data_IF_882201757089
#
_entry.id   IF_882201757089
#
_cell.length_a   1.000
_cell.length_b   1.000
_cell.length_c   1.000
_cell.angle_alpha   90.00
_cell.angle_beta   90.00
_cell.angle_gamma   90.00
#
_symmetry.space_group_name_H-M   'P 1'
#
loop_
_entity.id
_entity.type
_entity.pdbx_description
1 polymer ?
#
# COMPACT_ATOMS: atom_id res chain seq x y z
N UNK A 1 -19.42 32.33 20.06
CA UNK A 1 -19.51 30.59 19.14
C UNK A 1 -18.03 31.04 18.88
N UNK A 2 -17.31 30.22 19.04
CA UNK A 2 -15.89 29.82 18.82
C UNK A 2 -15.90 29.35 17.42
N UNK A 3 -15.09 30.33 16.66
CA UNK A 3 -14.93 29.64 15.06
C UNK A 3 -14.01 28.24 14.95
N UNK A 4 -14.91 27.76 14.26
CA UNK A 4 -15.18 25.90 13.49
C UNK A 4 -13.19 26.13 13.64
N UNK A 5 -12.68 24.73 13.98
CA UNK A 5 -11.14 24.84 13.77
C UNK A 5 -11.32 24.38 12.04
N UNK A 6 -10.67 25.06 11.48
CA UNK A 6 -10.28 24.15 10.15
C UNK A 6 -9.26 23.32 9.61
N UNK A 7 -9.28 22.83 8.79
CA UNK A 7 -8.28 21.43 8.53
C UNK A 7 -8.22 20.98 7.41
N UNK A 8 -6.76 21.23 7.31
CA UNK A 8 -6.58 21.05 5.24
C UNK A 8 -6.19 19.79 5.23
N UNK A 9 -6.86 18.87 4.09
CA UNK A 9 -6.20 17.17 3.90
C UNK A 9 -5.50 17.70 2.35
N UNK A 10 -4.05 17.44 2.43
CA UNK A 10 -3.44 16.92 1.39
C UNK A 10 -3.84 15.58 0.25
N UNK A 11 -4.16 15.82 -0.51
CA UNK A 11 -4.14 14.50 -1.30
C UNK A 11 -4.30 14.39 -2.79
N UNK A 12 -3.57 13.38 -3.40
CA UNK A 12 -3.08 13.28 -4.34
C UNK A 12 -4.51 13.27 -5.43
N UNK A 13 -4.35 14.37 -6.40
CA UNK A 13 -5.94 14.20 -7.82
C UNK A 13 -6.32 12.91 -8.11
N UNK A 14 -5.74 11.64 -8.03
CA UNK A 14 -6.15 10.11 -8.42
C UNK A 14 -7.75 10.06 -7.78
N UNK A 15 -8.68 9.73 -8.30
CA UNK A 15 -10.08 9.14 -8.00
C UNK A 15 -9.62 8.08 -6.81
N UNK A 16 -8.72 7.08 -6.54
CA UNK A 16 -8.62 6.66 -5.52
C UNK A 16 -8.10 7.37 -4.24
N UNK A 17 -7.18 8.29 -4.12
CA UNK A 17 -6.87 8.85 -3.39
C UNK A 17 -7.24 9.94 -2.82
N UNK A 18 -8.44 10.96 -3.62
CA UNK A 18 -9.33 11.74 -3.04
C UNK A 18 -10.54 10.75 -1.88
N UNK A 19 -10.77 9.33 -2.32
CA UNK A 19 -11.69 8.73 -1.89
C UNK A 19 -11.34 8.30 -0.41
N UNK A 20 -9.72 8.37 -0.35
CA UNK A 20 -9.10 7.92 0.77
C UNK A 20 -9.36 8.95 2.09
N UNK A 21 -8.88 10.64 1.03
CA UNK A 21 -8.89 11.27 1.76
C UNK A 21 -10.48 11.84 2.51
N UNK A 22 -11.68 11.59 1.77
CA UNK A 22 -12.68 11.58 2.19
C UNK A 22 -13.13 11.12 2.88
N UNK A 23 -12.61 9.43 3.25
CA UNK A 23 -12.71 8.61 4.24
C UNK A 23 -12.01 9.47 6.16
N UNK A 24 -10.86 9.94 5.64
CA UNK A 24 -10.35 10.76 6.24
C UNK A 24 -11.42 12.10 6.99
N UNK A 25 -11.73 12.77 6.37
CA UNK A 25 -12.35 14.01 6.29
C UNK A 25 -13.96 14.00 6.97
N UNK A 26 -14.45 12.73 6.53
CA UNK A 26 -15.76 12.26 6.84
C UNK A 26 -15.65 12.38 8.58
N UNK A 27 -14.72 10.70 9.00
CA UNK A 27 -14.41 11.02 9.99
C UNK A 27 -13.74 12.15 10.74
N UNK A 28 -13.41 12.86 10.41
CA UNK A 28 -13.19 14.19 11.35
C UNK A 28 -14.67 15.21 11.67
N UNK A 29 -15.59 14.90 10.76
CA UNK A 29 -16.28 16.04 10.25
C UNK A 29 -17.58 15.51 11.01
N UNK A 30 -17.83 13.93 11.25
CA UNK A 30 -18.64 12.98 12.10
C UNK A 30 -18.14 12.91 13.83
N UNK A 31 -16.88 13.01 13.82
CA UNK A 31 -16.47 12.82 15.34
C UNK A 31 -15.64 14.16 16.10
N UNK A 32 -16.00 14.88 15.73
CA UNK A 32 -15.64 16.33 15.91
C UNK A 32 -16.17 17.70 15.17
N UNK A 33 -17.43 18.05 15.80
CA UNK A 33 -18.33 19.06 15.24
C UNK A 33 -17.99 20.23 15.36
N UNK A 34 -17.13 20.48 15.77
CA UNK A 34 -16.62 21.96 16.06
C UNK A 34 -15.08 22.15 14.93
N UNK A 35 -14.81 21.11 14.10
CA UNK A 35 -14.03 21.08 13.46
C UNK A 35 -14.22 20.98 11.70
N UNK A 36 -14.02 21.89 10.75
CA UNK A 36 -14.32 21.96 9.50
C UNK A 36 -13.16 21.16 8.67
N UNK A 37 -13.26 20.14 7.75
CA UNK A 37 -12.41 19.49 6.99
C UNK A 37 -12.14 19.72 5.57
N UNK A 38 -11.64 20.54 4.81
CA UNK A 38 -11.34 20.55 3.15
C UNK A 38 -10.24 19.92 2.37
N UNK A 39 -10.20 19.48 1.50
CA UNK A 39 -9.35 18.63 0.86
C UNK A 39 -8.97 19.78 -0.22
N UNK A 40 -7.26 19.52 -0.28
CA UNK A 40 -6.27 20.50 -1.21
C UNK A 40 -5.66 19.41 -2.23
N UNK A 41 -6.38 19.16 -3.25
CA UNK A 41 -5.82 18.06 -4.20
C UNK A 41 -4.90 18.62 -4.91
N UNK A 42 -3.68 17.45 -5.58
CA UNK A 42 -2.83 18.00 -6.14
C UNK A 42 -2.13 16.71 -6.50
N UNK A 43 -1.14 17.64 -8.01
CA UNK A 43 -0.50 16.22 -8.95
C UNK A 43 0.49 15.88 -8.33
N UNK A 44 0.94 15.17 -8.22
CA UNK A 44 2.31 14.33 -7.91
C UNK A 44 3.47 14.21 -9.23
N UNK A 45 4.76 14.13 -8.98
CA UNK A 45 5.31 13.71 -10.12
C UNK A 45 4.96 12.55 -10.53
N UNK A 46 4.89 11.43 -9.12
CA UNK A 46 4.75 10.37 -9.91
C UNK A 46 3.56 9.77 -10.93
N UNK A 47 2.09 10.55 -10.71
CA UNK A 47 0.95 10.98 -11.63
C UNK A 47 1.41 11.34 -13.13
N UNK A 48 2.25 12.29 -13.57
CA UNK A 48 2.85 12.75 -14.18
C UNK A 48 3.67 12.06 -15.93
N UNK A 49 4.18 10.83 -14.78
CA UNK A 49 5.25 10.28 -15.33
C UNK A 49 4.62 8.85 -16.11
N UNK A 50 4.14 8.48 -16.90
CA UNK A 50 3.50 7.43 -17.55
C UNK A 50 4.13 6.28 -18.43
N UNK A 51 5.46 7.11 -18.74
CA UNK A 51 6.01 6.53 -19.76
C UNK A 51 6.99 5.63 -19.23
N UNK A 52 7.36 5.09 -18.58
CA UNK A 52 8.45 4.80 -17.69
C UNK A 52 8.21 3.92 -16.58
N UNK A 53 8.70 2.94 -16.56
CA UNK A 53 8.67 1.85 -15.01
C UNK A 53 9.03 2.69 -13.72
N UNK A 54 8.55 2.51 -12.52
CA UNK A 54 8.73 3.25 -11.26
C UNK A 54 9.97 3.08 -11.47
N UNK A 55 10.85 1.58 -11.38
CA UNK A 55 11.69 1.30 -10.84
C UNK A 55 13.47 1.80 -11.71
N UNK A 56 13.18 2.74 -12.94
CA UNK A 56 14.04 3.09 -13.81
C UNK A 56 13.95 4.96 -13.73
N UNK A 57 12.68 5.16 -12.89
CA UNK A 57 12.91 6.65 -12.40
C UNK A 57 13.97 6.95 -10.99
N UNK A 58 14.01 6.12 -10.30
CA UNK A 58 15.30 6.25 -9.53
C UNK A 58 14.58 7.02 -8.37
N UNK A 59 13.60 7.31 -7.92
CA UNK A 59 12.83 8.54 -7.25
C UNK A 59 12.26 7.81 -6.07
N UNK A 60 13.14 7.97 -4.44
CA UNK A 60 12.29 7.81 -3.51
C UNK A 60 10.84 8.86 -3.64
N UNK A 61 9.65 8.33 -2.89
CA UNK A 61 8.68 9.98 -2.92
C UNK A 61 8.28 10.41 -3.86
N UNK A 62 8.38 9.38 -5.06
CA UNK A 62 7.87 10.47 -6.18
C UNK A 62 5.82 10.67 -5.94
N UNK A 63 5.03 9.99 -4.73
CA UNK A 63 4.02 10.47 -4.56
C UNK A 63 3.83 11.15 -3.76
N UNK A 64 4.66 11.58 -2.51
CA UNK A 64 4.32 11.59 -1.53
C UNK A 64 5.10 13.80 -1.44
N UNK A 65 6.41 13.83 -2.28
CA UNK A 65 6.90 14.96 -2.08
C UNK A 65 6.70 16.24 -1.79
N UNK A 66 5.10 16.02 -3.41
CA UNK A 66 4.11 17.55 -3.28
C UNK A 66 3.43 17.64 -2.13
N UNK A 67 3.13 16.49 -1.20
CA UNK A 67 2.41 16.48 -0.38
C UNK A 67 2.86 17.08 0.89
N UNK A 68 4.06 16.42 1.17
CA UNK A 68 5.24 16.57 2.16
C UNK A 68 5.79 18.00 2.25
N UNK A 69 5.96 18.82 0.73
CA UNK A 69 6.17 19.93 0.64
C UNK A 69 4.83 20.95 1.09
N UNK A 70 3.68 20.62 1.12
CA UNK A 70 2.71 21.13 1.22
C UNK A 70 1.97 21.06 2.98
N UNK A 71 2.29 19.90 3.45
CA UNK A 71 2.44 20.35 5.24
C UNK A 71 3.72 21.04 5.83
N UNK A 72 4.93 20.89 5.20
CA UNK A 72 6.06 22.05 5.18
C UNK A 72 5.69 23.47 4.94
N UNK A 73 5.38 23.81 3.88
CA UNK A 73 5.02 25.18 3.74
C UNK A 73 3.32 25.72 4.82
N UNK A 74 2.51 24.80 5.33
CA UNK A 74 1.03 24.99 6.20
C UNK A 74 -0.03 25.45 4.97
N UNK A 75 0.28 24.49 3.94
CA UNK A 75 -0.94 24.88 2.83
C UNK A 75 -1.67 23.61 3.17
N UNK A 76 -1.06 22.57 4.20
CA UNK A 76 -2.11 21.29 4.15
C UNK A 76 -1.84 21.20 5.91
N UNK A 77 -2.40 20.85 6.55
CA UNK A 77 -2.55 20.09 7.94
C UNK A 77 -2.48 18.52 8.02
N UNK A 78 -2.81 17.65 7.25
CA UNK A 78 -2.75 16.15 6.99
C UNK A 78 -2.44 16.01 5.41
N UNK A 79 -1.75 14.63 5.31
CA UNK A 79 -1.65 14.35 3.93
C UNK A 79 -2.25 13.05 4.16
N UNK A 80 -2.99 12.30 3.40
CA UNK A 80 -4.07 10.93 3.22
C UNK A 80 -2.75 9.92 2.10
N UNK A 81 -2.85 8.75 2.87
CA UNK A 81 -1.74 8.11 1.23
C UNK A 81 -2.41 6.06 2.25
N UNK A 82 -2.05 6.24 0.56
CA UNK A 82 -2.10 4.13 0.72
C UNK A 82 -0.64 3.93 1.35
N UNK A 83 -0.60 3.23 2.64
CA UNK A 83 0.35 2.83 3.40
C UNK A 83 1.44 2.28 2.52
N UNK A 84 1.21 1.39 1.80
CA UNK A 84 2.00 0.77 0.62
C UNK A 84 3.09 1.61 -0.15
N UNK A 85 2.34 2.93 -0.41
CA UNK A 85 2.73 3.40 -1.38
C UNK A 85 4.03 4.79 -0.70
N UNK A 86 3.92 4.74 0.90
CA UNK A 86 4.63 5.53 1.23
C UNK A 86 6.20 4.61 1.72
N UNK A 87 7.01 6.12 1.49
CA UNK A 87 8.51 5.34 1.56
C UNK A 87 8.95 4.74 3.04
N UNK A 88 9.83 3.78 2.85
CA UNK A 88 10.15 3.45 4.60
C UNK A 88 11.09 4.14 5.50
N UNK A 89 11.47 5.10 4.82
CA UNK A 89 11.89 6.15 6.18
C UNK A 89 10.95 7.12 5.73
N UNK A 90 10.48 7.65 6.96
CA UNK A 90 9.64 9.07 6.94
C UNK A 90 10.76 9.69 7.52
N UNK A 91 10.53 11.41 7.31
CA UNK A 91 11.03 12.50 8.24
C UNK A 91 10.44 12.57 9.28
N UNK A 92 11.24 13.11 10.43
CA UNK A 92 10.81 12.89 11.47
C UNK A 92 9.82 14.03 11.80
N UNK A 93 10.11 15.39 11.21
CA UNK A 93 9.40 16.52 10.43
C UNK A 93 7.74 16.28 10.12
N UNK A 94 7.85 14.71 9.39
CA UNK A 94 6.92 14.60 9.12
C UNK A 94 5.75 13.32 9.31
N UNK A 95 5.89 13.08 10.50
CA UNK A 95 5.14 11.83 11.15
C UNK A 95 4.16 11.34 10.31
N UNK A 96 3.83 10.06 10.62
CA UNK A 96 2.59 9.28 10.43
C UNK A 96 1.75 9.58 11.82
N UNK A 97 0.64 10.00 11.76
CA UNK A 97 0.32 10.53 13.05
C UNK A 97 -1.28 9.69 13.59
N UNK A 98 -1.55 8.62 12.19
CA UNK A 98 -2.90 7.79 12.46
C UNK A 98 -2.55 6.40 11.20
N UNK A 99 -3.10 5.38 11.60
CA UNK A 99 -2.58 4.32 10.88
C UNK A 99 -4.47 3.79 10.72
N UNK A 100 -5.49 3.51 9.77
CA UNK A 100 -6.17 3.38 9.48
C UNK A 100 -6.54 2.12 10.40
N UNK A 101 -7.79 1.32 10.65
CA UNK A 101 -8.03 -0.23 9.99
C UNK A 101 -7.91 -0.59 8.93
N UNK A 102 -7.39 -1.76 9.11
CA UNK A 102 -6.90 -2.64 7.51
C UNK A 102 -8.17 -2.93 6.96
N UNK A 103 -8.29 -2.60 5.26
CA UNK A 103 -9.38 -3.15 4.69
C UNK A 103 -8.83 -4.49 3.81
N UNK A 104 -9.41 -4.91 3.00
CA UNK A 104 -8.84 -6.54 2.36
C UNK A 104 -7.86 -6.26 1.76
N UNK A 105 -6.47 -6.99 2.74
CA UNK A 105 -4.93 -6.60 2.43
C UNK A 105 -4.70 -7.68 0.99
N UNK A 106 -5.43 -8.52 0.35
CA UNK A 106 -5.51 -9.22 -0.48
C UNK A 106 -5.66 -8.73 -1.89
N UNK A 107 -4.40 -9.35 -2.77
CA UNK A 107 -4.51 -9.44 -3.82
C UNK A 107 -5.57 -9.81 -4.90
N UNK A 108 -6.23 -9.26 -5.90
CA UNK A 108 -7.06 -9.69 -6.79
C UNK A 108 -6.71 -9.71 -8.28
N UNK A 109 -7.09 -10.93 -8.68
CA UNK A 109 -7.52 -11.08 -10.49
C UNK A 109 -8.79 -10.56 -11.15
N UNK A 110 -8.45 -9.46 -11.84
CA UNK A 110 -9.66 -8.95 -12.65
C UNK A 110 -10.00 -9.06 -13.92
N UNK A 111 -10.70 -9.70 -14.37
CA UNK A 111 -10.79 -10.51 -15.77
C UNK A 111 -11.55 -9.18 -16.92
N UNK A 112 -11.34 -9.26 -18.08
CA UNK A 112 -12.50 -8.57 -19.42
C UNK A 112 -13.84 -9.10 -18.35
N UNK A 113 -14.55 -8.32 -18.35
CA UNK A 113 -16.46 -8.35 -18.86
C UNK A 113 -16.85 -9.55 -19.48
N UNK A 114 -17.77 -10.48 -18.51
CA UNK A 114 -17.62 -12.11 -19.44
C UNK A 114 -17.00 -13.08 -19.49
N UNK A 115 -15.62 -12.44 -19.45
CA UNK A 115 -14.93 -14.12 -19.34
C UNK A 115 -14.82 -14.72 -17.90
N UNK A 116 -14.35 -15.54 -17.73
CA UNK A 116 -13.99 -16.71 -16.70
C UNK A 116 -13.14 -17.14 -16.10
N UNK A 117 -11.83 -17.42 -17.43
CA UNK A 117 -10.34 -16.73 -17.68
C UNK A 117 -9.53 -15.99 -18.25
N UNK A 118 -8.28 -15.90 -18.12
CA UNK A 118 -7.46 -15.15 -18.27
C UNK A 118 -7.63 -15.20 -20.26
N UNK A 119 -6.98 -14.68 -20.72
CA UNK A 119 -7.01 -14.85 -22.14
C UNK A 119 -5.18 -15.35 -22.43
N UNK A 120 -4.84 -16.49 -22.52
CA UNK A 120 -3.82 -16.91 -23.15
C UNK A 120 -2.88 -16.49 -23.39
N UNK A 121 -3.28 -15.77 -25.06
CA UNK A 121 -2.69 -14.99 -26.00
C UNK A 121 -2.22 -13.63 -25.46
N UNK A 122 -2.79 -13.14 -24.52
CA UNK A 122 -2.45 -11.78 -23.98
C UNK A 122 -2.23 -11.78 -22.41
N UNK A 123 -1.17 -10.59 -21.81
CA UNK A 123 -0.67 -10.76 -20.90
C UNK A 123 -1.12 -10.74 -19.75
N UNK A 124 -1.00 -11.39 -18.71
CA UNK A 124 -1.41 -10.35 -17.58
C UNK A 124 -1.23 -9.31 -17.03
N UNK A 125 -1.92 -7.86 -16.69
CA UNK A 125 -1.16 -6.77 -16.45
C UNK A 125 -0.72 -6.49 -15.27
N UNK A 126 0.61 -6.71 -14.80
CA UNK A 126 0.79 -6.89 -13.69
C UNK A 126 2.33 -5.63 -13.65
N UNK A 127 2.13 -4.65 -12.35
CA UNK A 127 3.83 -4.11 -12.77
C UNK A 127 4.17 -4.38 -11.56
N UNK A 128 4.29 -5.04 -10.04
CA UNK A 128 4.50 -5.39 -9.50
C UNK A 128 5.70 -6.41 -9.48
N UNK A 129 6.68 -6.68 -8.93
CA UNK A 129 7.84 -7.67 -8.77
C UNK A 129 7.54 -8.69 -8.00
N UNK A 130 7.02 -8.49 -6.91
CA UNK A 130 6.62 -8.77 -5.54
C UNK A 130 5.38 -10.04 -6.13
N UNK A 131 4.28 -9.47 -6.84
CA UNK A 131 2.78 -10.07 -7.46
C UNK A 131 3.47 -11.45 -8.42
N UNK A 132 4.33 -10.78 -9.21
CA UNK A 132 4.95 -11.32 -10.62
C UNK A 132 5.58 -12.54 -9.92
N UNK A 133 6.62 -13.14 -8.67
CA UNK A 133 6.95 -13.72 -8.40
C UNK A 133 6.65 -15.20 -8.11
N UNK A 134 5.30 -14.19 -7.15
CA UNK A 134 4.64 -15.54 -6.33
C UNK A 134 3.26 -15.91 -7.76
N UNK A 135 2.73 -14.97 -8.67
CA UNK A 135 1.70 -15.30 -9.35
C UNK A 135 2.57 -16.31 -10.58
N UNK A 136 3.78 -16.33 -10.90
CA UNK A 136 4.12 -17.20 -11.72
C UNK A 136 4.20 -18.51 -11.43
N UNK A 137 4.18 -19.05 -10.56
CA UNK A 137 3.81 -19.79 -10.05
C UNK A 137 2.12 -20.53 -9.64
N UNK A 138 1.30 -20.00 -9.52
CA UNK A 138 0.27 -20.17 -10.17
C UNK A 138 -0.19 -19.81 -11.45
N UNK A 139 0.41 -18.86 -12.51
CA UNK A 139 -0.28 -18.94 -13.68
C UNK A 139 1.33 -18.87 -14.44
N UNK A 140 2.08 -20.20 -14.80
CA UNK A 140 3.37 -20.86 -15.27
C UNK A 140 3.13 -20.58 -16.78
N UNK A 141 2.33 -20.39 -17.39
CA UNK A 141 1.56 -20.68 -18.83
C UNK A 141 1.78 -19.24 -19.56
N UNK A 142 1.32 -18.03 -18.00
CA UNK A 142 0.95 -16.88 -19.00
C UNK A 142 2.19 -15.61 -18.89
N UNK A 143 2.44 -15.13 -19.70
CA UNK A 143 3.12 -13.37 -19.81
C UNK A 143 2.73 -12.90 -18.69
N UNK A 144 3.66 -11.74 -17.83
CA UNK A 144 3.35 -10.76 -17.39
C UNK A 144 4.02 -9.85 -17.76
N UNK A 145 3.19 -8.24 -18.02
CA UNK A 145 3.78 -7.17 -18.44
C UNK A 145 3.15 -6.03 -17.69
N UNK A 146 3.80 -5.28 -17.76
CA UNK A 146 3.94 -3.76 -16.81
C UNK A 146 2.62 -3.12 -17.54
N UNK A 147 1.62 -2.65 -16.30
CA UNK A 147 0.42 -2.14 -16.48
C UNK A 147 0.45 -0.50 -16.07
N UNK A 148 0.18 0.38 -16.45
CA UNK A 148 0.60 2.26 -15.70
C UNK A 148 -0.52 2.48 -16.14
N UNK A 149 -1.15 3.45 -14.96
CA UNK A 149 -1.81 3.89 -14.97
C UNK A 149 -2.58 4.08 -13.90
N UNK A 150 -3.72 4.82 -13.30
CA UNK A 150 -4.73 4.82 -12.12
C UNK A 150 -5.29 3.22 -12.27
N UNK A 151 -6.17 3.05 -11.63
CA UNK A 151 -6.97 1.55 -10.91
C UNK A 151 -7.95 2.06 -12.82
N UNK A 152 -9.03 3.12 -13.01
CA UNK A 152 -9.52 3.23 -14.91
C UNK A 152 -8.93 3.19 -14.98
N UNK A 153 -7.75 3.37 -15.38
CA UNK A 153 -6.63 4.13 -16.95
C UNK A 153 -7.04 2.11 -17.26
N UNK A 154 -5.95 1.56 -16.22
CA UNK A 154 -6.28 -0.31 -16.36
C UNK A 154 -7.01 -1.10 -16.66
N UNK A 155 -7.96 -0.67 -15.73
CA UNK A 155 -9.25 -1.71 -16.09
C UNK A 155 -9.85 -1.01 -17.82
N UNK A 156 -9.62 -0.15 -18.13
CA UNK A 156 -9.63 0.44 -19.45
C UNK A 156 -8.79 -0.14 -20.94
N UNK A 157 -8.05 -0.31 -20.38
CA UNK A 157 -6.66 -0.85 -21.30
C UNK A 157 -6.74 -2.24 -20.91
N UNK A 158 -7.45 -2.95 -20.19
CA UNK A 158 -7.86 -4.41 -20.60
C UNK A 158 -8.97 -4.63 -21.12
N UNK A 159 -9.84 -3.70 -20.99
CA UNK A 159 -11.12 -4.23 -21.31
C UNK A 159 -10.85 -3.23 -23.56
N UNK A 160 -10.25 -3.08 -23.48
CA UNK A 160 -9.43 -2.45 -24.92
C UNK A 160 -8.78 -3.25 -25.63
N UNK A 161 -8.74 -4.56 -24.57
CA UNK A 161 -7.74 -6.19 -25.40
C UNK A 161 -6.78 -6.18 -25.24
N UNK A 162 -5.63 -4.77 -24.76
CA UNK A 162 -4.29 -4.79 -24.55
C UNK A 162 -3.56 -5.97 -23.06
N UNK A 163 -4.57 -5.93 -21.88
CA UNK A 163 -4.32 -7.43 -21.14
C UNK A 163 -5.64 -8.69 -21.09
N UNK A 164 -5.25 -9.62 -21.13
CA UNK A 164 -6.24 -10.86 -20.98
C UNK A 164 -6.62 -10.70 -18.96
N UNK A 165 -5.67 -10.37 -18.22
CA UNK A 165 -6.38 -9.60 -17.14
C UNK A 165 -5.82 -9.12 -16.32
N UNK A 166 -5.86 -8.46 -14.97
CA UNK A 166 -5.08 -7.67 -14.26
C UNK A 166 -4.90 -7.94 -12.52
N UNK A 167 -4.18 -7.56 -12.26
CA UNK A 167 -3.99 -7.72 -10.93
C UNK A 167 -3.62 -6.81 -10.09
N UNK A 168 -4.64 -6.66 -9.23
CA UNK A 168 -5.34 -5.23 -8.57
C UNK A 168 -5.21 -5.51 -7.08
N UNK A 169 -4.70 -4.55 -6.42
CA UNK A 169 -5.33 -5.03 -4.86
C UNK A 169 -6.52 -4.67 -4.77
N UNK A 170 -7.38 -5.57 -3.97
CA UNK A 170 -8.53 -5.41 -3.16
C UNK A 170 -9.18 -4.18 -2.53
N UNK A 171 -8.43 -4.20 -1.86
CA UNK A 171 -8.80 -2.37 -1.07
C UNK A 171 -8.82 -1.38 -1.55
N UNK A 172 -7.86 -2.04 -3.17
CA UNK A 172 -8.44 -0.33 -3.81
C UNK A 172 -9.57 -0.25 -4.43
N UNK A 173 -9.52 -1.47 -5.12
CA UNK A 173 -10.95 -1.68 -5.65
C UNK A 173 -12.76 -1.54 -4.70
N UNK A 174 -12.25 -2.19 -3.83
CA UNK A 174 -13.61 -1.82 -2.66
C UNK A 174 -13.50 -0.59 -2.46
N UNK A 175 -12.72 0.39 -2.32
CA UNK A 175 -12.66 1.80 -2.08
C UNK A 175 -13.88 2.62 -3.25
N UNK A 176 -13.24 1.98 -4.24
CA UNK A 176 -13.72 2.31 -5.94
C UNK A 176 -15.40 2.22 -5.93
N UNK A 177 -15.44 1.32 -5.22
CA UNK A 177 -16.91 0.74 -5.47
C UNK A 177 -17.08 -0.63 -6.77
N UNK A 178 -15.83 -1.12 -6.80
CA UNK A 178 -15.58 -1.74 -7.95
C UNK A 178 -15.55 -3.20 -7.79
N UNK A 179 -15.66 -3.61 -6.18
CA UNK A 179 -15.48 -4.86 -5.89
C UNK A 179 -16.37 -5.89 -6.57
N UNK A 180 -17.13 -5.96 -7.55
CA UNK A 180 -17.86 -6.62 -8.29
C UNK A 180 -17.04 -6.95 -9.40
N UNK A 181 -15.94 -6.33 -9.89
CA UNK A 181 -14.83 -6.22 -10.96
C UNK A 181 -14.24 -7.56 -10.65
N UNK A 182 -13.56 -8.13 -9.20
CA UNK A 182 -12.84 -8.66 -8.74
C UNK A 182 -13.63 -10.37 -9.35
N UNK A 183 -12.73 -10.97 -10.10
CA UNK A 183 -13.02 -12.51 -10.18
C UNK A 183 -12.40 -13.46 -9.43
N UNK A 184 -11.43 -13.00 -8.67
CA UNK A 184 -10.68 -14.27 -7.99
C UNK A 184 -9.97 -13.52 -6.91
N UNK A 185 -9.81 -13.65 -5.46
CA UNK A 185 -9.31 -13.28 -4.57
C UNK A 185 -7.97 -14.59 -4.34
N UNK A 186 -6.72 -13.81 -4.19
CA UNK A 186 -5.58 -14.45 -3.83
C UNK A 186 -5.50 -14.24 -1.74
N UNK A 187 -5.49 -14.94 -1.76
CA UNK A 187 -5.19 -15.48 0.01
C UNK A 187 -3.97 -15.21 0.03
N UNK A 188 -3.63 -14.08 1.34
CA UNK A 188 -2.08 -14.07 1.73
C UNK A 188 -1.53 -15.38 1.51
N UNK A 189 -1.91 -16.63 2.10
CA UNK A 189 -1.10 -18.02 1.80
C UNK A 189 -0.35 -18.17 0.72
N UNK A 190 -1.23 -17.69 -0.58
CA UNK A 190 -1.16 -17.62 -2.22
C UNK A 190 0.10 -16.95 -2.62
N UNK A 191 -0.43 -15.10 -2.13
CA UNK A 191 0.54 -14.39 -2.17
C UNK A 191 0.67 -12.84 -1.31
N UNK A 192 1.35 -13.18 -0.95
CA UNK A 192 1.88 -12.62 0.58
C UNK A 192 1.50 -10.95 -0.20
N UNK A 193 1.01 -10.10 0.28
CA UNK A 193 0.72 -8.78 0.18
C UNK A 193 1.32 -7.69 0.52
N UNK A 194 1.46 -6.90 -0.25
CA UNK A 194 3.03 -5.39 0.18
C UNK A 194 2.55 -5.01 1.72
N UNK A 195 3.53 -4.92 2.07
CA UNK A 195 3.43 -4.30 3.34
C UNK A 195 2.60 -3.32 3.78
N UNK A 196 1.59 -2.76 4.33
CA UNK A 196 0.72 -1.53 4.75
C UNK A 196 -0.41 -1.79 3.55
N UNK A 197 -0.03 -3.18 2.84
CA UNK A 197 -1.51 -3.03 1.13
C UNK A 197 -2.97 -3.14 2.79
N UNK A 198 -3.98 -2.09 2.46
CA UNK A 198 -5.22 -2.04 2.97
C UNK A 198 -5.18 -1.24 3.91
N UNK A 199 -4.32 -0.42 4.46
CA UNK A 199 -4.11 0.63 5.47
C UNK A 199 -3.60 1.97 4.74
N UNK A 200 -4.39 2.98 5.19
CA UNK A 200 -4.54 4.60 5.68
C UNK A 200 -3.31 4.67 5.94
N UNK A 201 -2.48 5.54 6.02
CA UNK A 201 -1.60 6.66 6.66
C UNK A 201 -2.09 7.82 6.98
N UNK A 202 -2.24 8.58 8.03
CA UNK A 202 -2.37 9.72 7.69
C UNK A 202 -1.20 10.72 8.26
N UNK A 203 0.03 11.03 7.62
CA UNK A 203 0.61 12.29 7.46
C UNK A 203 0.40 13.75 8.34
N UNK A 204 1.84 14.24 9.05
CA UNK A 204 1.06 15.42 9.83
C UNK A 204 2.63 15.95 10.31
N UNK A 205 2.71 17.56 10.71
CA UNK A 205 3.62 17.86 11.39
C UNK A 205 4.01 17.26 12.89
N UNK A 206 5.25 17.10 13.22
CA UNK A 206 6.00 16.72 14.23
C UNK A 206 5.42 18.03 15.13
N UNK A 207 4.88 17.64 16.35
CA UNK A 207 4.61 18.62 17.76
C UNK A 207 3.31 19.09 17.51
N UNK A 208 2.49 18.57 16.51
CA UNK A 208 1.13 19.69 16.27
C UNK A 208 -0.01 18.62 17.19
N UNK A 209 -1.44 19.07 17.19
CA UNK A 209 -2.16 18.41 18.23
C UNK A 209 -2.95 17.93 16.95
N UNK A 210 -3.34 16.52 17.17
CA UNK A 210 -4.04 15.45 16.35
C UNK A 210 -5.19 14.77 16.96
N UNK A 211 -5.81 15.21 17.57
CA UNK A 211 -6.64 14.69 18.90
C UNK A 211 -7.64 14.68 18.39
N UNK A 212 -8.40 15.31 17.32
CA UNK A 212 -9.20 15.01 16.43
C UNK A 212 -9.47 13.99 15.12
N UNK A 213 -8.23 12.99 15.12
CA UNK A 213 -7.85 11.47 14.48
C UNK A 213 -7.95 10.72 15.65
N UNK A 214 -7.72 10.64 17.41
CA UNK A 214 -8.52 10.13 18.29
C UNK A 214 -9.56 8.89 17.82
N UNK A 215 -9.46 7.65 17.79
CA UNK A 215 -10.50 6.20 17.64
C UNK A 215 -10.23 6.21 15.87
N UNK A 216 -9.82 7.40 15.10
CA UNK A 216 -9.47 6.66 13.87
C UNK A 216 -8.40 5.85 13.56
N UNK A 217 -7.02 5.64 14.45
CA UNK A 217 -5.98 5.22 14.40
C UNK A 217 -6.72 3.81 15.16
N UNK A 218 -6.60 2.85 14.31
CA UNK A 218 -6.36 1.27 14.70
C UNK A 218 -5.30 0.70 15.24
N UNK A 219 -5.34 0.16 16.38
CA UNK A 219 -4.56 -0.98 16.98
C UNK A 219 -3.93 -2.11 16.18
N UNK A 220 -4.97 -2.76 15.73
CA UNK A 220 -4.39 -3.64 14.42
C UNK A 220 -4.10 -3.51 13.40
N UNK A 221 -4.10 -2.37 12.96
CA UNK A 221 -3.85 -1.61 11.65
C UNK A 221 -2.31 -1.02 11.91
N UNK A 222 -2.15 -0.19 13.38
CA UNK A 222 -0.90 0.02 13.82
C UNK A 222 0.07 -1.09 13.71
N UNK A 223 -0.15 -2.00 14.98
CA UNK A 223 0.67 -2.92 14.72
C UNK A 223 1.02 -4.17 13.45
N UNK A 224 0.11 -4.08 12.91
CA UNK A 224 0.44 -4.70 11.76
C UNK A 224 1.31 -3.49 10.66
N UNK A 225 1.17 -2.66 10.46
CA UNK A 225 2.19 -1.66 10.04
C UNK A 225 3.56 -1.56 10.40
N UNK A 226 3.32 -1.10 12.05
CA UNK A 226 5.17 -1.40 12.27
C UNK A 226 5.71 -2.79 12.10
N UNK A 227 5.12 -4.25 11.94
CA UNK A 227 5.61 -5.36 12.02
C UNK A 227 6.11 -5.43 10.68
N UNK A 228 5.39 -4.75 9.30
CA UNK A 228 5.66 -5.05 8.11
C UNK A 228 6.51 -4.20 7.61
N UNK A 229 6.62 -2.90 7.67
CA UNK A 229 7.53 -2.12 7.75
C UNK A 229 8.56 -2.67 7.92
N UNK A 230 8.51 -3.06 9.56
CA UNK A 230 10.36 -3.27 9.84
C UNK A 230 11.20 -4.28 9.18
N UNK A 231 10.59 -4.93 8.49
CA UNK A 231 10.84 -6.14 7.69
C UNK A 231 11.08 -5.81 6.43
N UNK A 232 10.03 -4.75 5.61
CA UNK A 232 10.66 -4.48 4.68
C UNK A 232 11.93 -3.10 4.98
N UNK A 233 11.80 -2.63 5.78
CA UNK A 233 12.49 -1.43 5.79
C UNK A 233 14.82 -2.10 5.93
N UNK A 234 14.18 -3.42 7.27
CA UNK A 234 15.47 -4.20 7.39
C UNK A 234 15.93 -5.35 6.39
N UNK A 235 15.46 -5.41 4.94
CA UNK A 235 15.56 -5.82 3.77
C UNK A 235 16.17 -4.81 2.45
N UNK A 236 16.25 -3.55 3.19
CA UNK A 236 16.64 -2.51 1.96
C UNK A 236 15.25 -2.49 1.41
N UNK A 237 14.19 -2.92 1.80
CA UNK A 237 13.42 -3.14 0.36
C UNK A 237 12.48 -1.15 -0.15
N UNK A 238 11.70 -1.75 -0.72
CA UNK A 238 10.76 -0.30 -1.03
C UNK A 238 9.52 -0.80 -1.67
N UNK A 239 9.00 0.13 -2.36
CA UNK A 239 7.41 0.26 -2.71
C UNK A 239 7.91 -0.64 -4.02
N UNK A 240 9.36 -0.79 -5.08
CA UNK A 240 9.86 -1.53 -6.28
C UNK A 240 10.28 -2.66 -5.84
N UNK A 241 10.63 -3.28 -4.84
CA UNK A 241 11.27 -4.25 -4.09
C UNK A 241 10.26 -5.59 -4.12
N UNK A 242 10.72 -6.91 -4.79
CA UNK A 242 10.44 -7.87 -4.91
C UNK A 242 10.38 -8.53 -3.45
N UNK A 243 10.27 -7.70 -2.37
CA UNK A 243 9.73 -7.93 -0.47
C UNK A 243 8.07 -8.16 -0.71
N UNK A 244 8.06 -8.62 0.46
CA UNK A 244 6.62 -8.85 0.64
C UNK A 244 6.43 -9.04 2.52
N UNK A 245 6.08 -8.53 3.24
CA UNK A 245 5.42 -8.85 4.44
C UNK A 245 3.65 -8.55 4.91
N UNK A 246 3.15 -9.76 5.54
CA UNK A 246 2.11 -9.31 5.98
C UNK A 246 1.66 -10.12 7.29
N UNK A 247 1.16 -9.40 8.18
CA UNK A 247 0.86 -9.19 9.44
C UNK A 247 -0.60 -9.60 9.89
N UNK A 248 -0.78 -10.92 10.22
CA UNK A 248 -2.06 -11.62 10.99
C UNK A 248 -2.35 -11.65 12.26
N UNK A 249 -3.38 -10.78 12.90
CA UNK A 249 -3.51 -10.16 14.17
C UNK A 249 -4.89 -10.81 14.87
N UNK A 250 -4.93 -11.81 15.62
CA UNK A 250 -5.69 -12.50 16.48
C UNK A 250 -5.85 -11.89 17.98
N UNK A 251 -6.47 -11.08 18.26
CA UNK A 251 -6.34 -10.06 19.92
C UNK A 251 -4.87 -9.77 20.19
N UNK A 252 -4.19 -10.65 21.25
CA UNK A 252 -3.12 -10.07 21.32
C UNK A 252 -1.38 -10.87 20.59
N UNK A 253 -1.80 -11.25 19.84
CA UNK A 253 -1.21 -12.58 19.26
C UNK A 253 -1.22 -12.00 17.92
N UNK A 254 0.18 -11.71 17.57
CA UNK A 254 0.55 -11.88 15.62
C UNK A 254 0.87 -12.85 15.04
N UNK A 255 0.76 -13.05 14.13
CA UNK A 255 1.41 -14.05 12.51
C UNK A 255 2.37 -13.15 11.67
N UNK A 256 3.12 -12.78 12.04
CA UNK A 256 4.09 -12.42 10.43
C UNK A 256 4.52 -13.15 9.43
N UNK A 257 3.86 -13.28 8.40
CA UNK A 257 4.70 -13.63 7.30
C UNK A 257 5.26 -12.79 6.16
N UNK A 258 6.43 -13.03 5.44
CA UNK A 258 7.52 -12.35 5.07
C UNK A 258 7.97 -12.90 3.87
N UNK A 259 8.11 -12.48 2.81
CA UNK A 259 8.89 -12.92 1.39
C UNK A 259 10.13 -11.92 1.50
N UNK A 260 11.37 -12.78 0.96
CA UNK A 260 12.93 -12.01 0.33
C UNK A 260 12.69 -12.55 -0.47
N UNK A 261 13.02 -11.98 -1.73
CA UNK A 261 14.03 -12.03 -2.83
C UNK A 261 15.23 -11.19 -3.10
N UNK A 262 16.13 -12.30 -3.02
CA UNK A 262 17.53 -11.78 -3.21
C UNK A 262 18.23 -11.66 -5.08
N UNK A 263 18.14 -10.60 -5.41
CA UNK A 263 18.38 -10.21 -7.18
C UNK A 263 19.19 -11.20 -7.65
N UNK A 264 20.67 -11.29 -6.84
CA UNK A 264 21.57 -11.65 -7.31
C UNK A 264 21.94 -12.93 -8.06
N UNK A 265 21.47 -13.75 -6.79
CA UNK A 265 21.01 -15.92 -7.42
C UNK A 265 19.40 -15.97 -7.40
N UNK A 266 18.29 -14.84 -7.69
CA UNK A 266 16.93 -15.07 -7.68
C UNK A 266 16.47 -16.05 -6.48
N UNK A 267 17.20 -16.36 -5.35
CA UNK A 267 16.60 -17.43 -4.49
C UNK A 267 15.10 -16.19 -4.20
N UNK A 268 14.49 -16.91 -3.33
CA UNK A 268 12.75 -16.58 -3.26
C UNK A 268 12.40 -17.33 -2.24
N UNK A 269 12.78 -16.89 -0.92
CA UNK A 269 12.47 -17.10 0.68
C UNK A 269 11.07 -16.56 1.22
N UNK A 270 10.48 -17.27 1.91
CA UNK A 270 9.17 -17.11 2.68
C UNK A 270 9.72 -17.49 4.08
N UNK A 271 9.30 -16.93 5.20
CA UNK A 271 8.75 -17.63 6.34
C UNK A 271 8.35 -16.81 7.16
N UNK A 272 7.64 -17.71 8.71
CA UNK A 272 6.57 -17.21 9.16
C UNK A 272 7.28 -17.10 10.91
N UNK A 273 6.73 -16.15 11.53
CA UNK A 273 6.90 -15.99 13.16
C UNK A 273 5.85 -15.56 13.75
N UNK A 274 5.65 -15.95 15.01
CA UNK A 274 4.40 -15.61 15.50
C UNK A 274 5.25 -15.04 17.33
N UNK A 275 4.10 -14.28 17.73
CA UNK A 275 4.60 -13.55 18.94
C UNK A 275 3.51 -12.37 19.46
N UNK A 276 4.08 -11.99 20.57
CA UNK A 276 2.92 -10.87 21.01
C UNK A 276 2.89 -9.64 19.96
N UNK A 277 1.59 -8.74 19.47
CA UNK A 277 1.43 -7.82 19.00
C UNK A 277 2.75 -6.32 19.67
N UNK A 278 2.83 -6.48 20.52
CA UNK A 278 3.80 -5.22 21.36
C UNK A 278 5.33 -5.42 20.98
N UNK A 279 5.21 -6.47 20.33
CA UNK A 279 6.85 -6.91 19.82
C UNK A 279 7.34 -6.93 18.10
N UNK A 280 5.90 -6.10 17.65
CA UNK A 280 5.84 -5.52 16.27
C UNK A 280 7.02 -5.61 15.17
N UNK A 281 7.69 -4.48 15.72
CA UNK A 281 8.54 -3.93 15.17
C UNK A 281 9.97 -4.72 15.05
N UNK A 282 10.42 -5.10 16.37
CA UNK A 282 11.05 -6.52 17.02
C UNK A 282 11.15 -7.34 15.84
N UNK A 283 9.68 -8.26 15.55
CA UNK A 283 9.32 -9.67 14.84
C UNK A 283 9.39 -9.14 13.54
N UNK A 284 9.68 -7.66 12.98
CA UNK A 284 9.52 -7.38 11.60
C UNK A 284 11.24 -7.87 11.19
N UNK A 285 12.04 -6.92 12.20
CA UNK A 285 13.10 -7.04 12.00
C UNK A 285 13.64 -8.41 12.16
N UNK A 286 13.69 -9.50 13.11
CA UNK A 286 13.99 -10.75 13.60
C UNK A 286 13.41 -11.87 12.61
N UNK A 287 12.47 -11.32 12.05
CA UNK A 287 12.32 -12.19 10.72
C UNK A 287 12.89 -12.03 9.53
N UNK A 288 13.15 -10.33 9.23
CA UNK A 288 13.78 -9.76 8.12
C UNK A 288 15.29 -10.68 7.98
N UNK A 289 16.07 -10.49 9.54
CA UNK A 289 17.59 -11.04 9.50
C UNK A 289 17.50 -12.32 9.40
N UNK A 290 16.26 -13.38 9.51
CA UNK A 290 16.12 -14.57 9.35
C UNK A 290 16.40 -15.39 8.33
N UNK A 291 15.50 -14.43 7.36
CA UNK A 291 15.33 -14.63 5.81
C UNK A 291 17.05 -14.35 4.96
N UNK A 292 17.22 -13.32 5.61
CA UNK A 292 18.78 -12.82 4.87
C UNK A 292 19.52 -14.17 5.14
N UNK A 293 20.00 -14.14 6.36
CA UNK A 293 20.99 -15.28 6.75
C UNK A 293 20.74 -16.38 5.73
N UNK A 294 19.76 -17.15 6.01
CA UNK A 294 18.86 -18.09 5.28
C UNK A 294 19.12 -18.33 3.65
N UNK A 295 19.11 -17.53 3.19
CA UNK A 295 19.44 -16.77 1.50
C UNK A 295 21.20 -17.04 1.52
N UNK A 296 21.88 -15.88 2.37
CA UNK A 296 22.97 -16.21 2.29
C UNK A 296 23.96 -17.77 2.73
N UNK A 297 23.36 -18.49 3.04
CA UNK A 297 23.74 -19.83 3.10
C UNK A 297 23.40 -20.57 2.24
N UNK A 298 22.36 -20.32 1.33
CA UNK A 298 22.12 -21.03 0.01
C UNK A 298 23.20 -20.78 -1.08
N UNK A 299 24.34 -19.82 -1.01
CA UNK A 299 24.95 -19.84 -2.09
C UNK A 299 25.79 -20.55 -2.22
#
# INVERSE_FOLDING_TARGET
>A
MSEARKIIIGSRESRLAVIQSEIVRKYIEETCPDVQAELLTMKTTGDKILDRTLDKIGGKGLFVKELDRALLDRRSDLSVHSLKDMPMEIPQELPIVAFSRREDPRDALVLPEGCTKPDPEKPIGCSSLRRILQLQKIYPDYRFESVRGNVQTRLRKMEEGQYGALILAAAGLARLGLQGRISRYFEPEEVIPAAGQGILAVQGRAGEDYSYLEGFSDAEGTWAALAERAFVRRLDGGCSSPVAAYAKIEGEQMTLTGLYYKEEDQTCLTGSMSGNVRDAEQMGTVLADRLRAEAEERV
#
